data_IF_067028820835
#
_entry.id   IF_067028820835
#
_cell.length_a   1.000
_cell.length_b   1.000
_cell.length_c   1.000
_cell.angle_alpha   90.00
_cell.angle_beta   90.00
_cell.angle_gamma   90.00
#
_symmetry.space_group_name_H-M   'P 1'
#
loop_
_entity.id
_entity.type
_entity.pdbx_description
1 polymer ?
#
# COMPACT_ATOMS: atom_id res chain seq x y z
N UNK A 1 11.72 39.13 24.79
CA UNK A 1 11.23 37.81 25.16
C UNK A 1 12.76 36.92 23.87
N UNK A 2 13.40 35.73 25.27
CA UNK A 2 14.60 34.79 24.20
C UNK A 2 14.12 34.29 23.25
N UNK A 3 14.62 34.61 22.20
CA UNK A 3 15.15 33.87 20.89
C UNK A 3 15.30 32.37 21.17
N UNK A 4 14.49 31.63 20.49
CA UNK A 4 14.88 30.45 20.12
C UNK A 4 16.31 29.89 19.36
N UNK A 5 16.87 29.02 19.96
CA UNK A 5 18.15 28.79 19.30
C UNK A 5 18.14 27.26 18.55
N UNK A 6 18.31 27.50 17.30
CA UNK A 6 18.25 26.42 16.58
C UNK A 6 19.84 26.00 15.64
N UNK A 7 19.95 25.22 16.02
CA UNK A 7 21.37 23.59 15.62
C UNK A 7 21.14 23.58 14.20
N UNK A 8 21.86 24.03 13.45
CA UNK A 8 21.68 23.31 11.52
C UNK A 8 23.15 22.48 11.73
N UNK A 9 22.91 21.00 11.51
CA UNK A 9 23.93 19.79 11.42
C UNK A 9 23.47 19.54 9.41
N UNK A 10 24.50 19.91 8.92
CA UNK A 10 24.66 19.57 7.40
C UNK A 10 25.83 19.61 7.07
N UNK A 11 26.23 18.61 5.97
CA UNK A 11 28.03 18.81 5.42
C UNK A 11 28.08 19.79 4.13
N UNK A 12 26.92 19.88 3.75
CA UNK A 12 26.97 21.27 2.39
C UNK A 12 27.13 22.46 3.47
N UNK A 13 28.16 22.96 3.27
CA UNK A 13 28.02 24.25 3.78
C UNK A 13 27.41 25.35 2.84
N UNK A 14 27.15 25.52 1.70
CA UNK A 14 26.02 26.04 0.54
C UNK A 14 24.22 26.47 1.66
N UNK A 15 24.42 24.65 2.01
CA UNK A 15 22.96 24.48 2.07
C UNK A 15 22.65 24.94 3.60
N UNK A 16 23.85 24.70 4.72
CA UNK A 16 23.84 24.82 5.95
C UNK A 16 24.01 26.44 6.27
N UNK A 17 24.25 27.28 5.36
CA UNK A 17 24.56 28.65 5.61
C UNK A 17 23.25 29.11 4.89
N UNK A 18 22.80 28.88 4.41
CA UNK A 18 21.43 29.32 3.58
C UNK A 18 20.62 28.87 4.88
N UNK A 19 20.22 28.41 5.36
CA UNK A 19 19.29 27.65 6.16
C UNK A 19 19.63 28.37 7.51
N UNK A 20 20.53 28.67 7.97
CA UNK A 20 21.02 29.73 9.32
C UNK A 20 20.45 31.06 8.84
N UNK A 21 20.86 31.29 7.83
CA UNK A 21 20.46 33.33 7.22
C UNK A 21 19.13 33.02 7.12
N UNK A 22 18.10 31.70 6.85
CA UNK A 22 16.39 32.05 6.44
C UNK A 22 16.33 32.23 7.54
N UNK A 23 16.59 31.78 8.41
CA UNK A 23 16.05 31.40 10.38
C UNK A 23 16.25 32.60 11.35
N UNK A 24 17.45 32.99 10.46
CA UNK A 24 18.03 34.12 11.15
C UNK A 24 17.35 35.24 10.76
N UNK A 25 17.02 35.46 9.18
CA UNK A 25 15.78 36.43 9.08
C UNK A 25 14.45 36.54 9.79
N UNK A 26 14.09 35.42 9.71
CA UNK A 26 12.22 34.48 10.59
C UNK A 26 12.30 35.26 12.63
N UNK A 27 14.06 35.36 12.66
CA UNK A 27 13.87 36.24 14.17
C UNK A 27 14.53 34.79 14.96
N UNK A 28 14.80 33.42 14.46
CA UNK A 28 15.70 32.56 15.71
C UNK A 28 17.03 33.01 15.49
N UNK A 29 17.40 32.23 16.53
CA UNK A 29 19.11 32.26 16.60
C UNK A 29 19.45 31.29 16.02
N UNK A 30 20.17 31.08 14.57
CA UNK A 30 20.08 29.83 14.46
C UNK A 30 21.85 29.72 14.12
N UNK A 31 22.57 28.96 14.08
CA UNK A 31 23.96 28.18 14.34
C UNK A 31 24.25 26.59 13.49
N UNK A 32 25.64 26.62 13.70
CA UNK A 32 26.01 25.50 12.17
C UNK A 32 26.90 24.64 12.52
N UNK A 33 26.45 23.27 12.61
CA UNK A 33 27.59 22.18 12.77
C UNK A 33 27.98 21.47 11.69
N UNK A 34 29.32 20.60 11.02
CA UNK A 34 29.66 20.38 9.77
C UNK A 34 29.04 19.19 9.66
N UNK A 35 28.92 18.15 11.16
CA UNK A 35 29.04 16.89 11.56
C UNK A 35 28.29 16.94 12.44
N UNK A 36 27.78 15.32 12.74
CA UNK A 36 26.65 14.74 13.96
C UNK A 36 28.17 15.18 15.59
N UNK A 37 29.54 14.99 15.35
CA UNK A 37 30.44 15.16 16.23
C UNK A 37 30.24 16.26 16.76
N UNK A 38 30.83 17.04 15.92
CA UNK A 38 30.67 18.60 16.20
C UNK A 38 29.57 19.34 17.11
N UNK A 39 28.27 18.80 16.10
CA UNK A 39 27.49 18.55 17.11
C UNK A 39 26.88 18.71 18.70
N UNK A 40 27.39 17.30 18.96
CA UNK A 40 27.88 16.56 20.34
C UNK A 40 28.15 17.63 21.02
N UNK A 41 29.60 17.88 20.53
CA UNK A 41 30.41 19.09 21.42
C UNK A 41 29.59 20.39 21.60
N UNK A 42 29.29 20.99 21.02
CA UNK A 42 28.32 22.15 20.95
C UNK A 42 27.33 21.92 21.91
N UNK A 43 26.55 21.22 21.90
CA UNK A 43 25.48 20.66 22.49
C UNK A 43 25.82 20.83 24.14
N UNK A 44 27.13 20.29 24.23
CA UNK A 44 27.67 19.90 25.81
C UNK A 44 27.84 21.47 26.62
N UNK A 45 27.79 22.59 25.59
CA UNK A 45 28.16 23.70 26.50
C UNK A 45 27.17 24.58 25.71
N UNK A 46 26.30 24.23 25.25
CA UNK A 46 25.05 25.32 24.71
C UNK A 46 23.51 24.45 24.70
N UNK A 47 22.42 25.06 24.91
CA UNK A 47 21.07 24.92 24.86
C UNK A 47 20.51 25.09 23.86
N UNK A 48 19.92 24.18 23.10
CA UNK A 48 18.96 24.55 21.98
C UNK A 48 17.74 24.24 22.22
N UNK A 49 16.45 24.66 21.49
CA UNK A 49 15.39 24.62 21.09
C UNK A 49 15.05 23.44 20.52
N UNK A 50 16.26 23.24 19.59
CA UNK A 50 15.46 22.67 18.11
C UNK A 50 17.04 22.20 17.26
N UNK A 51 17.06 21.04 16.79
CA UNK A 51 17.76 20.59 16.53
C UNK A 51 17.31 20.41 14.79
N UNK A 52 17.91 20.83 13.43
CA UNK A 52 17.45 20.24 12.19
C UNK A 52 18.94 19.53 11.32
N UNK A 53 18.98 18.48 11.43
CA UNK A 53 19.93 17.59 10.61
C UNK A 53 20.21 16.75 9.31
N UNK A 54 21.06 17.25 9.00
CA UNK A 54 21.11 16.10 7.38
C UNK A 54 21.31 14.82 7.88
N UNK A 55 20.65 13.58 7.22
CA UNK A 55 20.83 11.97 7.15
C UNK A 55 21.59 11.25 6.64
N UNK A 56 22.69 11.72 5.46
CA UNK A 56 23.72 11.69 5.67
C UNK A 56 25.04 12.58 5.63
N UNK A 57 25.98 12.40 6.07
CA UNK A 57 27.24 13.21 6.63
C UNK A 57 28.17 12.21 6.92
N UNK A 58 29.68 12.98 6.83
CA UNK A 58 30.68 12.12 6.40
C UNK A 58 31.50 11.15 7.72
N UNK A 59 31.54 12.24 8.82
CA UNK A 59 31.86 11.39 9.63
C UNK A 59 30.89 10.42 10.73
N UNK A 60 29.80 11.32 11.58
CA UNK A 60 28.91 11.28 12.01
C UNK A 60 27.72 11.06 11.44
N UNK A 61 26.71 10.03 11.46
CA UNK A 61 25.48 9.79 9.89
C UNK A 61 24.69 10.76 11.26
N UNK A 62 23.67 11.10 10.56
CA UNK A 62 21.87 11.79 11.37
C UNK A 62 21.65 10.61 11.87
N UNK A 63 21.32 9.59 11.91
CA UNK A 63 21.12 8.81 12.50
C UNK A 63 21.81 8.03 13.97
N UNK A 64 22.90 7.83 13.57
CA UNK A 64 23.77 7.78 14.36
C UNK A 64 23.57 9.00 15.65
N UNK A 65 24.06 10.08 14.87
CA UNK A 65 23.50 11.54 15.97
C UNK A 65 22.36 11.16 16.52
N UNK A 66 21.02 11.24 15.81
CA UNK A 66 19.75 11.45 16.38
C UNK A 66 19.62 9.84 17.50
N UNK A 67 19.85 9.09 17.67
CA UNK A 67 20.11 8.24 18.43
C UNK A 67 20.88 8.29 20.01
N UNK A 68 21.46 9.20 19.47
CA UNK A 68 22.72 9.40 20.51
C UNK A 68 22.04 10.52 21.27
N UNK A 69 21.75 11.87 21.02
CA UNK A 69 21.01 13.18 21.32
C UNK A 69 19.75 12.00 22.03
N UNK A 70 19.03 11.46 21.10
CA UNK A 70 17.40 10.97 21.55
C UNK A 70 17.75 10.14 23.73
N UNK A 71 18.57 9.90 23.52
CA UNK A 71 19.16 9.22 24.75
C UNK A 71 19.93 10.34 25.90
N UNK A 72 20.98 10.82 25.15
CA UNK A 72 21.64 12.24 26.34
C UNK A 72 20.34 13.46 26.48
N UNK A 73 19.76 13.43 25.56
CA UNK A 73 18.62 14.89 25.85
C UNK A 73 17.54 14.59 24.94
N UNK A 74 16.80 13.67 25.90
CA UNK A 74 15.27 13.55 25.46
C UNK A 74 14.24 14.34 25.57
N UNK A 75 14.49 15.48 25.82
CA UNK A 75 14.02 16.76 25.44
C UNK A 75 13.74 17.40 24.71
N UNK A 76 14.88 17.38 23.69
CA UNK A 76 15.52 18.48 22.87
C UNK A 76 14.69 17.36 21.52
N UNK A 77 14.14 18.78 20.74
CA UNK A 77 13.40 18.15 19.33
C UNK A 77 14.67 17.95 18.15
N UNK A 78 14.07 17.16 17.66
CA UNK A 78 15.19 16.73 16.18
C UNK A 78 13.84 16.69 14.83
N UNK A 79 14.93 17.47 14.32
CA UNK A 79 14.08 17.53 12.51
C UNK A 79 14.96 16.69 11.48
N UNK A 80 14.32 15.92 10.65
CA UNK A 80 15.89 14.89 9.72
C UNK A 80 15.66 15.90 8.72
N UNK A 81 16.72 16.31 7.89
CA UNK A 81 16.60 16.21 6.14
C UNK A 81 17.18 15.41 5.46
N UNK A 82 16.87 15.15 4.52
CA UNK A 82 16.84 13.41 3.80
C UNK A 82 17.07 13.78 2.49
N UNK A 83 18.02 13.11 1.40
CA UNK A 83 17.69 13.37 0.03
C UNK A 83 16.70 12.64 -0.65
N UNK A 84 16.57 12.89 -1.62
CA UNK A 84 15.27 12.15 -2.91
C UNK A 84 15.40 10.63 -2.27
N UNK A 85 14.23 9.78 -1.90
CA UNK A 85 13.75 8.74 -2.70
C UNK A 85 13.08 7.48 -1.47
N UNK A 86 14.39 8.24 0.09
CA UNK A 86 13.59 6.98 0.87
C UNK A 86 12.56 7.08 2.03
N UNK A 87 11.36 6.88 1.72
CA UNK A 87 10.74 6.43 3.30
C UNK A 87 11.15 5.54 3.77
N UNK A 88 11.84 4.25 3.68
CA UNK A 88 12.66 4.08 5.30
C UNK A 88 13.81 4.79 5.69
N UNK A 89 14.20 5.40 5.37
CA UNK A 89 15.20 6.57 5.57
C UNK A 89 14.13 7.54 7.32
N UNK A 90 13.17 8.04 6.43
CA UNK A 90 12.32 9.19 7.15
C UNK A 90 11.36 8.08 8.10
N UNK A 91 10.96 7.03 7.84
CA UNK A 91 10.47 5.79 9.04
C UNK A 91 11.62 5.58 10.02
N UNK A 92 12.46 5.09 9.67
CA UNK A 92 13.68 4.84 10.84
C UNK A 92 13.86 6.30 11.77
N UNK A 93 14.23 7.28 11.16
CA UNK A 93 14.28 8.85 11.84
C UNK A 93 12.81 9.26 13.02
N UNK A 94 12.04 8.56 12.86
CA UNK A 94 10.63 8.69 13.30
C UNK A 94 10.40 7.79 14.26
N UNK A 95 11.30 6.35 14.20
CA UNK A 95 11.20 5.54 15.35
C UNK A 95 12.08 5.96 16.00
N UNK A 96 13.46 6.17 15.46
CA UNK A 96 14.57 6.44 16.59
C UNK A 96 14.41 8.15 17.46
N UNK A 97 13.05 8.44 17.27
CA UNK A 97 13.03 9.95 18.31
C UNK A 97 12.77 11.11 17.63
N UNK A 98 12.77 10.96 16.26
CA UNK A 98 13.15 12.27 14.73
C UNK A 98 11.30 12.66 15.28
N UNK A 99 11.32 14.25 15.49
CA UNK A 99 9.80 15.18 15.47
C UNK A 99 9.26 14.76 14.18
N UNK A 100 10.45 15.54 13.56
CA UNK A 100 9.87 15.61 12.13
C UNK A 100 10.58 15.16 11.05
N UNK A 101 10.30 15.17 9.60
CA UNK A 101 11.47 15.33 8.49
C UNK A 101 11.03 16.13 7.56
N UNK A 102 11.77 16.18 6.69
CA UNK A 102 11.97 16.98 5.12
C UNK A 102 13.13 16.61 3.95
N UNK A 103 11.98 16.12 3.15
CA UNK A 103 13.16 16.36 2.03
C UNK A 103 13.44 17.27 0.83
N UNK A 104 14.94 16.83 0.69
CA UNK A 104 15.31 17.41 -0.26
C UNK A 104 14.68 17.74 -1.62
N UNK A 105 14.20 18.59 -2.57
CA UNK A 105 15.17 20.26 -2.18
C UNK A 105 14.07 20.82 -1.11
N UNK A 106 14.86 20.95 0.10
CA UNK A 106 14.48 22.15 0.87
C UNK A 106 13.47 23.54 0.62
N UNK A 107 12.14 23.18 0.48
CA UNK A 107 11.56 24.37 0.36
C UNK A 107 11.01 25.27 1.97
N UNK A 108 11.63 26.41 1.59
CA UNK A 108 11.73 27.55 2.27
C UNK A 108 10.51 27.70 3.51
N UNK A 109 9.12 27.70 3.16
CA UNK A 109 7.77 28.06 3.27
C UNK A 109 7.61 26.56 4.16
N UNK A 110 7.85 25.62 4.02
CA UNK A 110 7.89 24.52 4.42
C UNK A 110 8.21 24.19 5.67
N UNK A 111 9.87 24.38 5.45
CA UNK A 111 10.63 24.53 6.99
C UNK A 111 10.48 25.37 7.85
N UNK A 112 9.92 26.62 7.62
CA UNK A 112 9.38 27.50 8.55
C UNK A 112 8.12 27.01 9.27
N UNK A 113 7.14 26.77 8.57
CA UNK A 113 5.92 26.16 9.64
C UNK A 113 6.41 24.90 10.27
N UNK A 114 7.49 24.02 9.41
CA UNK A 114 7.38 22.70 10.39
C UNK A 114 8.20 23.59 11.86
N UNK A 115 9.36 24.66 11.36
CA UNK A 115 9.90 24.97 12.27
C UNK A 115 8.84 25.94 13.65
N UNK A 116 8.13 26.23 13.35
CA UNK A 116 7.40 27.13 14.19
C UNK A 116 5.94 26.24 14.53
N UNK A 117 5.70 25.14 14.12
CA UNK A 117 5.26 24.20 14.64
C UNK A 117 5.65 23.33 15.72
N UNK A 118 6.54 23.10 15.46
CA UNK A 118 7.92 22.61 16.57
C UNK A 118 7.56 23.53 17.87
N UNK A 119 8.30 24.72 17.87
CA UNK A 119 8.63 25.48 19.15
C UNK A 119 7.12 25.93 19.79
N UNK A 120 6.11 25.75 19.14
CA UNK A 120 4.66 26.47 19.38
C UNK A 120 4.09 25.25 20.72
N UNK A 121 4.66 24.31 20.99
CA UNK A 121 3.65 23.35 21.55
C UNK A 121 5.01 22.61 22.73
N UNK A 122 4.04 22.20 24.06
CA UNK A 122 5.15 21.59 24.95
C UNK A 122 5.72 20.17 24.83
N UNK A 123 6.71 19.72 25.41
CA UNK A 123 7.31 18.53 25.18
C UNK A 123 6.58 17.28 24.77
N UNK A 124 5.54 17.45 25.82
CA UNK A 124 5.02 15.99 25.90
C UNK A 124 3.61 15.56 25.39
N UNK A 125 2.83 16.50 24.36
CA UNK A 125 1.73 16.13 23.50
C UNK A 125 2.12 15.89 22.16
N UNK A 126 3.34 16.91 21.81
CA UNK A 126 4.03 16.72 20.70
C UNK A 126 4.69 15.65 19.63
N UNK A 127 5.11 14.57 20.47
CA UNK A 127 6.21 13.48 19.89
C UNK A 127 4.65 12.99 20.45
N UNK A 128 3.66 12.65 20.62
CA UNK A 128 2.24 11.87 20.34
C UNK A 128 1.70 11.71 19.28
N UNK A 129 1.32 12.91 18.56
CA UNK A 129 0.44 13.87 17.90
C UNK A 129 1.11 13.69 16.92
N UNK A 130 2.25 14.77 16.38
CA UNK A 130 3.60 14.68 15.57
C UNK A 130 3.75 13.30 14.72
N UNK A 131 4.33 12.70 16.15
CA UNK A 131 4.48 11.14 15.41
C UNK A 131 3.27 10.34 14.35
N UNK A 132 2.01 11.26 14.97
CA UNK A 132 1.20 9.77 14.43
C UNK A 132 0.27 10.71 13.06
N UNK A 133 0.62 12.22 12.83
CA UNK A 133 0.55 12.85 11.95
C UNK A 133 1.42 12.68 10.51
N UNK A 134 2.53 12.49 10.55
CA UNK A 134 3.62 12.46 10.17
C UNK A 134 4.15 10.90 9.85
N UNK A 135 3.85 9.70 10.63
CA UNK A 135 3.82 8.88 10.82
C UNK A 135 2.70 8.41 9.55
N UNK A 136 1.19 9.08 9.52
CA UNK A 136 0.07 8.59 8.86
C UNK A 136 0.39 9.38 7.23
N UNK A 137 1.35 10.15 7.42
CA UNK A 137 1.44 10.78 6.16
C UNK A 137 2.30 9.81 4.86
N UNK A 138 3.91 9.29 6.27
CA UNK A 138 4.17 8.48 5.62
C UNK A 138 3.65 6.63 5.05
N UNK A 139 2.81 6.82 5.75
CA UNK A 139 1.64 5.59 5.16
C UNK A 139 0.91 5.65 4.24
N UNK A 140 0.80 6.76 3.89
CA UNK A 140 0.08 7.00 2.54
C UNK A 140 0.40 7.93 1.67
N UNK A 141 1.11 6.88 0.63
CA UNK A 141 1.42 7.54 -1.12
C UNK A 141 -0.17 7.26 -1.97
N UNK A 142 0.05 8.71 -2.03
CA UNK A 142 -1.02 9.11 -2.68
C UNK A 142 -2.34 8.63 -1.71
N UNK A 143 -3.34 8.23 -2.45
CA UNK A 143 -4.54 7.08 -1.36
C UNK A 143 -4.02 5.96 -1.21
N UNK A 144 -3.14 5.49 -1.24
CA UNK A 144 -2.58 3.83 -0.87
C UNK A 144 -1.73 3.99 0.45
N UNK A 145 -2.16 2.84 1.27
CA UNK A 145 -1.88 3.09 2.91
C UNK A 145 -1.00 1.74 2.60
N UNK A 146 0.14 1.88 3.07
CA UNK A 146 1.34 0.61 3.41
C UNK A 146 2.60 1.11 3.39
N UNK A 147 3.28 0.16 4.26
CA UNK A 147 4.68 0.49 4.85
C UNK A 147 5.53 -0.99 4.65
N UNK A 148 4.89 -2.48 4.20
CA UNK A 148 5.82 -2.94 4.00
C UNK A 148 6.94 -2.96 2.86
N UNK A 149 7.63 -3.42 2.84
CA UNK A 149 9.07 -3.82 1.75
C UNK A 149 8.04 -3.93 0.11
N UNK A 150 6.86 -4.59 0.27
CA UNK A 150 6.57 -5.33 -1.09
C UNK A 150 5.95 -3.67 -1.43
N UNK A 151 5.29 -3.39 -0.98
CA UNK A 151 4.23 -2.19 -0.96
C UNK A 151 5.75 -1.06 -1.54
N UNK A 152 6.29 -0.74 -0.98
CA UNK A 152 7.27 0.28 -1.17
C UNK A 152 8.09 0.25 -2.46
N UNK A 153 8.12 -1.17 -2.78
CA UNK A 153 8.91 -1.35 -4.14
C UNK A 153 8.19 -0.69 -5.06
N UNK A 154 6.38 -1.07 -4.90
CA UNK A 154 5.61 -0.47 -6.08
C UNK A 154 5.47 1.03 -5.96
N UNK A 155 5.46 1.95 -5.13
CA UNK A 155 5.58 3.28 -4.77
C UNK A 155 6.99 3.62 -5.51
N UNK A 156 8.28 2.83 -5.39
CA UNK A 156 9.53 3.54 -5.93
C UNK A 156 9.40 3.65 -7.66
N UNK A 157 8.31 2.29 -8.23
CA UNK A 157 8.20 1.92 -9.59
C UNK A 157 7.35 3.04 -9.99
N UNK A 158 6.30 3.44 -9.05
CA UNK A 158 5.01 4.31 -9.70
C UNK A 158 5.90 5.60 -10.05
N UNK A 159 6.88 6.02 -9.07
CA UNK A 159 8.05 7.55 -9.01
C UNK A 159 8.58 7.38 -9.92
N UNK A 160 9.39 6.25 -10.72
CA UNK A 160 10.06 5.48 -11.85
C UNK A 160 9.48 6.81 -13.25
N UNK A 161 8.10 5.63 -12.98
CA UNK A 161 7.64 5.60 -14.74
C UNK A 161 6.45 6.72 -14.68
N UNK A 162 6.22 7.41 -13.16
CA UNK A 162 5.10 8.81 -13.56
C UNK A 162 5.67 9.54 -14.60
N UNK A 163 6.49 10.15 -14.80
CA UNK A 163 7.02 11.16 -15.32
C UNK A 163 7.39 11.33 -17.17
N UNK A 164 7.54 9.45 -17.77
CA UNK A 164 7.16 8.93 -18.46
C UNK A 164 5.85 8.93 -19.61
N UNK A 165 5.85 8.76 -20.65
CA UNK A 165 4.48 8.66 -21.37
C UNK A 165 4.24 7.18 -21.62
N UNK A 166 5.26 6.44 -21.68
CA UNK A 166 5.36 5.15 -21.78
C UNK A 166 3.78 4.27 -21.13
N UNK A 167 3.33 2.98 -21.66
CA UNK A 167 2.84 2.24 -21.34
C UNK A 167 3.17 1.64 -20.30
N UNK A 168 2.12 1.53 -19.14
CA UNK A 168 2.46 0.45 -17.67
C UNK A 168 0.96 -0.59 -17.68
N UNK A 169 1.69 -1.83 -18.00
CA UNK A 169 0.85 -3.03 -16.85
C UNK A 169 0.58 -3.15 -15.71
N UNK A 170 -0.46 -3.56 -14.95
CA UNK A 170 -0.61 -3.15 -13.59
C UNK A 170 -1.29 -4.96 -13.41
N UNK A 171 -0.33 -5.43 -12.79
CA UNK A 171 -0.41 -6.74 -12.26
C UNK A 171 -0.71 -7.21 -11.37
N UNK A 172 -1.83 -8.04 -10.72
CA UNK A 172 -2.30 -8.13 -9.66
C UNK A 172 -3.49 -8.96 -9.44
N UNK A 173 -3.83 -9.81 -7.87
CA UNK A 173 -5.24 -10.02 -7.26
C UNK A 173 -5.92 -9.06 -7.45
N UNK A 174 -7.82 -9.25 -7.61
CA UNK A 174 -8.61 -8.60 -7.64
C UNK A 174 -8.23 -7.85 -6.00
N UNK A 175 -9.31 -6.40 -6.23
CA UNK A 175 -9.14 -6.39 -4.53
C UNK A 175 -7.70 -5.70 -4.15
N UNK A 176 -6.50 -5.60 -4.95
CA UNK A 176 -5.27 -5.07 -4.80
C UNK A 176 -4.96 -3.73 -4.55
N UNK A 177 -6.01 -3.28 -5.09
CA UNK A 177 -5.93 -1.66 -5.48
C UNK A 177 -4.87 -1.27 -6.90
N UNK A 178 -5.25 -1.64 -7.97
CA UNK A 178 -4.87 -1.69 -9.26
C UNK A 178 -5.25 -0.20 -9.70
N UNK A 179 -6.48 -0.23 -9.61
CA UNK A 179 -6.70 1.70 -9.56
C UNK A 179 -5.99 2.81 -9.27
N UNK A 180 -5.67 2.63 -8.45
CA UNK A 180 -5.35 3.51 -7.04
C UNK A 180 -3.84 3.37 -7.57
N UNK A 181 -2.82 2.43 -7.70
CA UNK A 181 -1.87 2.82 -8.53
C UNK A 181 -1.86 3.19 -9.97
N UNK A 182 -2.92 3.20 -11.30
CA UNK A 182 -2.98 3.46 -12.29
C UNK A 182 -2.99 5.29 -11.99
N UNK A 183 -4.06 5.90 -10.80
CA UNK A 183 -4.13 7.04 -10.10
C UNK A 183 -2.88 7.59 -9.73
N UNK A 184 -2.30 7.25 -8.86
CA UNK A 184 -1.24 7.73 -8.39
C UNK A 184 -0.18 8.08 -9.80
N UNK A 185 0.14 7.20 -10.52
CA UNK A 185 0.38 7.30 -12.07
C UNK A 185 0.24 8.42 -12.54
N UNK A 186 -0.90 8.84 -12.68
CA UNK A 186 -1.50 10.12 -13.51
C UNK A 186 -1.11 10.99 -12.66
N UNK A 187 -1.32 11.34 -11.32
CA UNK A 187 -1.44 12.46 -10.90
C UNK A 187 0.11 12.67 -10.18
N UNK A 188 1.00 11.68 -10.95
CA UNK A 188 2.62 12.20 -10.16
C UNK A 188 3.40 12.50 -11.88
N UNK A 189 2.31 12.16 -12.91
CA UNK A 189 2.76 12.47 -14.10
C UNK A 189 2.53 14.04 -14.73
N UNK A 190 3.54 14.21 -15.96
CA UNK A 190 3.39 15.24 -16.59
C UNK A 190 1.70 15.76 -17.13
N UNK A 191 1.53 15.06 -17.48
CA UNK A 191 0.07 14.48 -17.73
C UNK A 191 -1.31 15.12 -16.39
N UNK A 192 -0.55 15.08 -15.07
CA UNK A 192 -1.60 15.42 -13.96
C UNK A 192 -3.15 16.41 -14.21
N UNK A 193 -2.92 17.29 -15.19
CA UNK A 193 -3.58 18.22 -15.37
C UNK A 193 -4.70 17.78 -16.76
N UNK A 194 -4.41 16.62 -17.32
CA UNK A 194 -5.34 16.25 -18.33
C UNK A 194 -6.19 14.94 -17.56
N UNK A 195 -7.45 14.59 -18.37
CA UNK A 195 -8.65 13.94 -17.94
C UNK A 195 -7.61 12.49 -17.57
N UNK A 196 -8.13 11.95 -16.04
CA UNK A 196 -8.38 10.55 -16.39
C UNK A 196 -9.22 9.81 -16.15
N UNK A 197 -9.43 8.86 -16.93
CA UNK A 197 -10.44 8.32 -17.68
C UNK A 197 -10.13 6.85 -17.42
N UNK A 198 -11.15 6.44 -15.87
CA UNK A 198 -10.98 4.49 -15.81
C UNK A 198 -12.36 3.86 -16.56
N UNK A 199 -11.48 2.96 -16.71
CA UNK A 199 -12.72 1.89 -18.12
C UNK A 199 -12.36 0.62 -17.54
N UNK A 200 -13.46 0.21 -16.74
CA UNK A 200 -13.14 -1.92 -16.38
C UNK A 200 -13.40 -2.54 -17.53
N UNK A 201 -13.07 -3.09 -18.75
CA UNK A 201 -13.64 -4.41 -19.40
C UNK A 201 -14.73 -5.19 -19.02
N UNK A 202 -14.16 -5.43 -18.01
CA UNK A 202 -15.19 -7.03 -17.23
C UNK A 202 -16.46 -6.19 -16.88
N UNK A 203 -16.84 -4.99 -16.85
CA UNK A 203 -18.19 -4.89 -16.32
C UNK A 203 -18.92 -4.37 -17.93
N UNK A 204 -18.90 -3.89 -18.85
CA UNK A 204 -18.87 -3.82 -20.65
C UNK A 204 -19.30 -4.73 -20.91
N UNK A 205 -20.44 -5.22 -21.49
CA UNK A 205 -20.66 -6.53 -22.26
C UNK A 205 -19.87 -6.31 -23.40
N UNK A 206 -19.42 -8.08 -24.22
CA UNK A 206 -18.44 -7.62 -25.02
C UNK A 206 -18.50 -6.81 -26.36
N UNK A 207 -19.83 -7.07 -27.07
CA UNK A 207 -20.14 -6.88 -27.99
C UNK A 207 -20.09 -4.97 -28.01
N UNK A 208 -20.37 -4.30 -26.85
CA UNK A 208 -20.28 -2.91 -26.41
C UNK A 208 -18.86 -2.29 -25.97
N UNK A 209 -17.82 -3.35 -25.72
CA UNK A 209 -16.43 -2.66 -25.48
C UNK A 209 -15.80 -1.91 -26.41
N UNK A 210 -15.83 -2.31 -28.07
CA UNK A 210 -15.54 -1.48 -29.11
C UNK A 210 -16.47 -0.26 -29.23
N UNK A 211 -17.56 0.13 -28.97
CA UNK A 211 -18.36 1.42 -29.34
C UNK A 211 -18.11 1.88 -27.94
N UNK A 212 -17.96 1.70 -26.80
CA UNK A 212 -17.18 2.44 -25.63
C UNK A 212 -16.00 2.90 -25.70
N UNK A 213 -15.34 2.33 -26.28
CA UNK A 213 -13.21 2.62 -26.03
C UNK A 213 -13.54 3.93 -27.59
N UNK A 214 -14.19 3.23 -28.55
CA UNK A 214 -13.40 3.84 -29.76
C UNK A 214 -14.73 5.08 -30.04
N UNK A 215 -15.89 4.58 -30.05
CA UNK A 215 -17.05 5.41 -30.31
C UNK A 215 -18.45 4.88 -31.27
N UNK A 216 -18.99 5.63 -31.92
CA UNK A 216 -19.98 4.75 -32.76
C UNK A 216 -20.43 6.08 -33.21
N UNK A 217 -20.94 5.75 -34.46
CA UNK A 217 -21.82 6.52 -35.56
C UNK A 217 -23.28 5.83 -35.33
N UNK A 218 -24.34 6.92 -35.75
CA UNK A 218 -25.54 6.71 -35.24
C UNK A 218 -25.85 5.20 -36.83
N UNK A 219 -26.57 4.51 -36.19
CA UNK A 219 -26.67 3.03 -37.28
C UNK A 219 -25.45 2.27 -37.61
N UNK A 220 -24.51 2.44 -36.32
CA UNK A 220 -23.24 1.46 -36.74
C UNK A 220 -23.62 -0.05 -36.43
N UNK A 221 -24.67 -0.19 -35.05
CA UNK A 221 -25.02 -1.72 -34.85
C UNK A 221 -26.78 -1.24 -34.23
N UNK A 222 -27.62 -2.34 -34.02
CA UNK A 222 -29.02 -2.55 -33.59
C UNK A 222 -28.80 -1.74 -32.13
N UNK A 223 -29.55 -0.69 -31.87
CA UNK A 223 -29.28 0.74 -30.87
C UNK A 223 -28.54 1.71 -31.01
N UNK A 224 -27.97 1.76 -31.97
CA UNK A 224 -26.78 3.07 -32.13
C UNK A 224 -28.09 4.33 -32.61
N UNK A 225 -28.52 4.86 -31.53
CA UNK A 225 -29.99 5.71 -32.05
C UNK A 225 -28.91 7.03 -32.22
N UNK A 226 -27.92 7.52 -31.96
CA UNK A 226 -27.16 8.94 -31.88
C UNK A 226 -25.72 8.16 -32.11
N UNK A 227 -24.71 9.45 -32.54
CA UNK A 227 -23.52 10.00 -32.23
C UNK A 227 -22.92 9.80 -31.05
N UNK A 228 -21.72 8.66 -30.16
CA UNK A 228 -21.04 8.32 -29.57
C UNK A 228 -19.52 8.92 -29.67
N UNK A 229 -19.09 9.27 -28.52
CA UNK A 229 -17.56 9.69 -28.24
C UNK A 229 -17.10 8.39 -27.32
N UNK A 230 -15.87 8.20 -28.31
CA UNK A 230 -15.06 6.89 -27.14
C UNK A 230 -14.24 7.14 -25.86
N UNK A 231 -14.22 6.99 -25.29
CA UNK A 231 -13.30 7.07 -24.20
C UNK A 231 -12.31 7.26 -24.46
N UNK A 232 -11.30 6.89 -25.84
CA UNK A 232 -10.04 7.22 -26.51
C UNK A 232 -9.76 9.22 -26.81
N UNK A 233 -11.59 9.70 -27.06
CA UNK A 233 -11.82 10.92 -27.30
C UNK A 233 -11.45 11.38 -25.92
N UNK A 234 -12.08 11.09 -25.34
CA UNK A 234 -12.69 11.45 -23.59
C UNK A 234 -10.84 11.65 -23.09
N UNK A 235 -10.39 11.08 -23.04
CA UNK A 235 -8.98 10.81 -22.44
C UNK A 235 -7.52 11.48 -23.07
N UNK A 236 -8.47 12.49 -24.24
CA UNK A 236 -7.07 13.17 -24.61
C UNK A 236 -6.39 14.19 -24.31
N UNK A 237 -5.15 14.20 -24.70
CA UNK A 237 -4.25 14.96 -23.68
C UNK A 237 -3.97 14.61 -22.42
N UNK A 238 -4.58 13.16 -21.99
CA UNK A 238 -4.64 12.94 -20.53
C UNK A 238 -4.32 11.34 -20.45
N UNK A 239 -4.81 10.75 -19.50
CA UNK A 239 -4.65 9.09 -19.10
C UNK A 239 -5.72 8.15 -19.68
N UNK A 240 -5.56 6.96 -20.24
CA UNK A 240 -6.97 6.19 -20.23
C UNK A 240 -6.38 4.86 -19.29
N UNK A 241 -6.92 4.50 -18.83
CA UNK A 241 -6.53 3.18 -17.71
C UNK A 241 -7.72 2.33 -18.00
N UNK A 242 -7.17 1.08 -18.51
CA UNK A 242 -7.95 0.12 -19.25
C UNK A 242 -7.90 -1.06 -17.80
N UNK A 243 -8.83 -1.54 -17.07
CA UNK A 243 -8.88 -2.22 -15.96
C UNK A 243 -9.77 -3.31 -16.50
N UNK A 244 -9.05 -4.77 -16.12
CA UNK A 244 -9.75 -6.41 -16.80
C UNK A 244 -9.25 -6.50 -18.09
N UNK A 245 -8.71 -6.05 -19.12
CA UNK A 245 -7.64 -6.30 -20.37
C UNK A 245 -8.07 -7.33 -20.81
N UNK A 246 -7.57 -8.56 -19.97
CA UNK A 246 -7.79 -9.80 -20.46
C UNK A 246 -8.97 -10.39 -20.86
N UNK A 247 -10.59 -9.83 -20.31
CA UNK A 247 -11.63 -10.03 -20.90
C UNK A 247 -12.18 -9.48 -22.25
N UNK A 248 -10.97 -8.75 -22.88
CA UNK A 248 -11.60 -8.19 -24.63
C UNK A 248 -11.55 -9.13 -25.49
N UNK A 249 -12.38 -8.72 -26.34
CA UNK A 249 -12.79 -9.61 -27.40
C UNK A 249 -11.15 -9.55 -28.12
N UNK A 250 -11.01 -10.72 -28.99
CA UNK A 250 -9.45 -10.44 -30.72
C UNK A 250 -9.94 -9.15 -31.16
N UNK A 251 -10.95 -8.80 -31.76
CA UNK A 251 -11.29 -7.61 -32.14
C UNK A 251 -11.11 -6.87 -31.87
N UNK A 252 -11.26 -6.31 -30.34
CA UNK A 252 -10.58 -5.16 -29.66
C UNK A 252 -9.24 -5.11 -29.40
N UNK A 253 -9.16 -6.21 -29.09
CA UNK A 253 -7.47 -6.16 -28.84
C UNK A 253 -6.34 -5.67 -29.86
N UNK A 254 -6.85 -6.17 -31.41
CA UNK A 254 -6.71 -5.41 -32.48
C UNK A 254 -6.65 -4.19 -32.49
N UNK A 255 -7.97 -3.56 -32.67
CA UNK A 255 -8.21 -2.01 -32.31
C UNK A 255 -7.26 -1.32 -31.68
N UNK A 256 -7.18 -2.20 -30.38
CA UNK A 256 -6.24 -1.30 -29.38
C UNK A 256 -4.56 -1.26 -29.42
N UNK A 257 -4.21 -2.15 -30.17
CA UNK A 257 -2.60 -2.42 -30.60
C UNK A 257 -2.80 -1.31 -31.86
N UNK A 258 -3.45 -1.03 -32.66
CA UNK A 258 -3.32 -0.09 -33.61
C UNK A 258 -3.33 1.29 -33.21
N UNK A 259 -4.42 1.66 -32.34
CA UNK A 259 -3.86 2.86 -31.48
C UNK A 259 -2.78 3.24 -30.86
N UNK A 260 -2.28 2.07 -29.97
CA UNK A 260 -1.23 2.17 -29.57
C UNK A 260 0.10 1.98 -30.84
N UNK A 261 0.09 2.00 -31.63
CA UNK A 261 1.21 1.80 -32.85
C UNK A 261 0.73 3.89 -33.63
N UNK A 262 -0.57 3.68 -33.83
CA UNK A 262 -0.53 4.76 -35.06
C UNK A 262 -1.36 6.46 -33.70
N UNK A 263 -1.40 6.04 -32.83
CA UNK A 263 -2.41 7.15 -32.29
C UNK A 263 -3.75 7.93 -32.76
N UNK A 264 -4.54 7.06 -33.84
CA UNK A 264 -5.52 6.90 -33.99
C UNK A 264 -6.59 5.91 -34.11
N UNK A 265 -7.64 6.22 -34.28
CA UNK A 265 -8.86 5.60 -33.71
C UNK A 265 -9.92 6.10 -35.12
N UNK A 266 -10.66 5.14 -35.19
CA UNK A 266 -11.87 4.83 -35.43
C UNK A 266 -13.14 5.30 -35.07
N UNK A 267 -14.32 5.10 -35.60
CA UNK A 267 -15.60 4.91 -34.86
C UNK A 267 -16.15 3.92 -35.70
N UNK A 268 -16.72 3.27 -34.86
CA UNK A 268 -17.79 2.05 -35.24
C UNK A 268 -18.72 2.44 -36.13
N UNK A 269 -18.57 1.85 -37.36
CA UNK A 269 -18.86 2.43 -38.81
C UNK A 269 -18.53 3.16 -39.59
N UNK A 270 -17.60 4.29 -38.74
CA UNK A 270 -16.97 4.99 -39.88
C UNK A 270 -15.25 4.30 -39.97
N UNK A 271 -14.68 4.69 -41.32
CA UNK A 271 -13.50 4.97 -41.76
C UNK A 271 -12.88 6.14 -41.28
N UNK A 272 -13.26 7.28 -40.87
CA UNK A 272 -12.69 8.67 -40.71
C UNK A 272 -11.78 8.07 -39.45
N UNK A 273 -10.21 8.43 -39.68
CA UNK A 273 -9.09 8.59 -38.72
C UNK A 273 -9.41 9.60 -37.46
N UNK A 274 -9.34 9.59 -36.37
CA UNK A 274 -9.35 10.48 -35.84
C UNK A 274 -7.89 10.46 -34.69
N UNK A 275 -7.19 11.47 -34.58
CA UNK A 275 -5.98 11.35 -34.00
C UNK A 275 -6.11 11.47 -32.49
N UNK A 276 -5.16 10.39 -31.91
CA UNK A 276 -5.44 10.88 -30.21
C UNK A 276 -4.16 10.42 -29.86
N UNK A 277 -4.04 11.60 -28.51
CA UNK A 277 -2.78 11.92 -27.69
C UNK A 277 -3.56 11.46 -26.20
N UNK A 278 -3.05 10.16 -25.60
CA UNK A 278 -3.56 9.55 -24.85
C UNK A 278 -2.51 8.43 -24.38
N UNK A 279 -1.84 8.72 -23.03
CA UNK A 279 -1.18 7.91 -22.05
C UNK A 279 -2.10 6.43 -21.69
N UNK A 280 -1.70 5.21 -21.99
CA UNK A 280 -2.26 4.39 -21.53
C UNK A 280 -1.67 3.04 -20.37
N UNK A 281 -2.44 2.95 -19.84
CA UNK A 281 -1.91 2.27 -17.86
C UNK A 281 -3.37 0.91 -18.30
N UNK A 282 -2.77 -0.17 -18.52
CA UNK A 282 -3.63 -1.28 -18.23
C UNK A 282 -3.62 -2.20 -16.98
N UNK A 283 -4.42 -2.75 -16.85
CA UNK A 283 -4.22 -3.78 -15.42
C UNK A 283 -5.05 -5.25 -16.02
N UNK A 284 -4.36 -6.20 -15.23
CA UNK A 284 -4.89 -7.71 -15.49
C UNK A 284 -4.67 -8.12 -13.93
N UNK A 285 -6.11 -9.24 -13.57
CA UNK A 285 -6.09 -10.02 -12.50
C UNK A 285 -5.58 -11.36 -13.20
N UNK A 286 -5.45 -11.81 -14.24
CA UNK A 286 -5.38 -12.86 -14.84
C UNK A 286 -4.26 -13.30 -15.74
N UNK A 287 -3.26 -14.01 -15.84
CA UNK A 287 -2.16 -14.24 -16.52
C UNK A 287 -2.57 -14.20 -17.56
N UNK A 288 -1.50 -13.33 -18.35
CA UNK A 288 -1.59 -12.60 -20.02
C UNK A 288 -0.69 -13.72 -20.06
N UNK A 289 0.39 -13.93 -19.87
CA UNK A 289 0.77 -15.13 -20.99
C UNK A 289 0.13 -16.31 -20.89
N UNK A 290 -0.48 -17.09 -19.82
CA UNK A 290 -1.21 -18.36 -19.90
C UNK A 290 -2.57 -17.86 -21.12
N UNK A 291 -3.37 -16.89 -20.98
CA UNK A 291 -4.43 -16.36 -22.09
C UNK A 291 -3.70 -16.01 -23.54
N UNK A 292 -2.26 -15.96 -23.69
CA UNK A 292 -1.52 -15.99 -24.88
C UNK A 292 -1.68 -17.83 -25.45
N UNK A 293 -1.16 -18.45 -24.62
CA UNK A 293 -1.28 -19.75 -24.68
C UNK A 293 -2.56 -20.60 -25.04
N UNK A 294 -3.70 -20.11 -24.28
CA UNK A 294 -5.08 -20.08 -24.59
C UNK A 294 -5.39 -19.49 -26.00
N UNK A 295 -4.89 -18.83 -26.83
CA UNK A 295 -4.99 -17.53 -28.09
C UNK A 295 -6.28 -16.90 -27.91
N UNK A 296 -6.40 -16.67 -26.21
CA UNK A 296 -7.39 -15.35 -25.99
C UNK A 296 -7.04 -14.13 -25.94
N UNK A 297 -5.59 -13.75 -25.67
CA UNK A 297 -4.79 -12.81 -25.54
C UNK A 297 -4.30 -12.85 -26.54
N UNK A 298 -3.92 -11.75 -27.73
CA UNK A 298 -3.09 -11.76 -28.39
C UNK A 298 -1.41 -11.05 -27.99
N UNK A 299 -0.12 -11.87 -28.39
CA UNK A 299 0.93 -11.86 -28.08
C UNK A 299 1.75 -10.39 -28.68
N UNK A 300 1.23 -9.86 -29.79
CA UNK A 300 2.04 -9.06 -30.17
C UNK A 300 1.31 -7.67 -29.38
N UNK A 301 0.09 -7.59 -28.55
CA UNK A 301 -0.49 -6.61 -28.05
C UNK A 301 0.22 -6.45 -26.69
N UNK A 302 0.05 -8.02 -26.13
CA UNK A 302 1.30 -8.55 -24.84
C UNK A 302 2.35 -7.66 -24.98
N UNK A 303 3.01 -7.19 -25.84
CA UNK A 303 4.53 -7.09 -25.97
C UNK A 303 4.34 -5.40 -26.08
N UNK A 304 3.44 -4.83 -26.56
CA UNK A 304 2.95 -2.91 -26.94
C UNK A 304 2.59 -2.90 -24.83
N UNK A 305 2.39 -3.45 -24.31
CA UNK A 305 1.61 -2.97 -22.94
C UNK A 305 2.64 -3.07 -21.97
N UNK A 306 3.75 -4.24 -22.00
CA UNK A 306 4.55 -4.85 -21.28
C UNK A 306 5.75 -4.07 -21.47
N UNK A 307 5.90 -2.67 -21.75
CA UNK A 307 6.67 -2.21 -21.55
C UNK A 307 7.42 -1.68 -19.79
N UNK A 308 6.56 -1.51 -19.48
CA UNK A 308 6.94 -1.34 -17.87
C UNK A 308 5.83 -1.92 -16.78
N UNK A 309 6.30 -2.97 -15.85
CA UNK A 309 5.38 -3.65 -15.24
C UNK A 309 5.32 -3.52 -13.58
N UNK A 310 4.25 -3.34 -13.08
CA UNK A 310 4.31 -3.35 -11.67
C UNK A 310 3.08 -4.22 -11.17
N UNK A 311 3.88 -5.16 -9.96
CA UNK A 311 2.80 -6.50 -9.74
C UNK A 311 2.75 -5.92 -8.33
N UNK A 312 1.25 -5.92 -7.88
CA UNK A 312 0.67 -5.65 -6.89
C UNK A 312 1.11 -6.83 -5.93
N UNK A 313 1.62 -7.25 -4.40
CA UNK A 313 1.79 -7.91 -3.67
C UNK A 313 -0.19 -8.22 -3.00
N UNK A 314 -0.47 -8.99 -3.07
CA UNK A 314 -1.29 -10.00 -2.46
C UNK A 314 -1.77 -9.19 -0.93
N UNK A 315 -2.21 -9.19 -0.24
CA UNK A 315 -2.75 -8.74 1.41
C UNK A 315 -1.81 -9.84 2.01
N UNK A 316 -1.75 -10.94 1.94
CA UNK A 316 -1.23 -11.91 2.47
C UNK A 316 0.48 -11.61 1.93
N UNK A 317 0.82 -11.46 1.05
CA UNK A 317 2.37 -11.13 1.55
C UNK A 317 2.78 -9.95 2.05
N UNK A 318 1.80 -9.09 2.13
CA UNK A 318 1.90 -7.88 3.11
C UNK A 318 1.07 -7.69 4.22
N UNK A 319 1.06 -8.43 5.34
CA UNK A 319 0.49 -8.74 6.47
C UNK A 319 0.84 -7.56 7.65
N UNK A 320 1.82 -7.19 7.46
CA UNK A 320 2.49 -5.64 7.99
C UNK A 320 1.67 -4.47 7.69
N UNK A 321 1.12 -4.32 6.68
CA UNK A 321 -0.02 -3.49 6.15
C UNK A 321 -1.17 -3.15 7.00
N UNK A 322 -1.58 -4.36 6.97
CA UNK A 322 -2.98 -5.01 7.56
C UNK A 322 -3.53 -3.89 8.63
N UNK A 323 -2.34 -3.91 9.99
CA UNK A 323 -2.90 -2.53 11.03
C UNK A 323 -3.22 -1.32 10.95
N UNK A 324 -2.05 -0.76 9.48
CA UNK A 324 -2.44 0.31 9.00
C UNK A 324 -3.72 0.39 8.46
N UNK A 325 -4.38 -0.06 7.44
CA UNK A 325 -5.40 -0.13 6.88
C UNK A 325 -6.15 -0.29 7.28
N UNK A 326 -6.35 -1.35 9.01
CA UNK A 326 -7.37 -0.97 9.78
C UNK A 326 -7.99 0.10 10.39
N UNK A 327 -6.68 0.45 10.94
CA UNK A 327 -6.90 2.18 11.32
C UNK A 327 -7.62 2.85 10.40
N UNK A 328 -6.78 3.58 8.75
CA UNK A 328 -7.10 4.00 7.75
C UNK A 328 -8.63 3.83 7.80
N UNK A 329 -9.17 2.74 7.35
CA UNK A 329 -10.79 2.64 7.28
C UNK A 329 -11.38 2.45 8.62
N UNK A 330 -11.20 2.11 9.73
CA UNK A 330 -12.04 2.71 11.02
C UNK A 330 -12.28 3.89 11.18
N UNK A 331 -11.15 5.02 10.91
CA UNK A 331 -10.94 6.48 10.75
C UNK A 331 -12.30 6.89 9.60
N UNK A 332 -11.94 6.45 8.54
CA UNK A 332 -12.47 6.20 7.31
C UNK A 332 -13.90 6.30 7.59
N UNK A 333 -14.51 4.74 8.20
CA UNK A 333 -16.07 4.78 8.34
C UNK A 333 -16.99 5.53 9.82
N UNK A 334 -15.35 6.03 10.45
CA UNK A 334 -16.16 6.66 11.67
C UNK A 334 -16.28 8.10 11.05
N UNK A 335 -16.03 8.71 10.30
CA UNK A 335 -16.76 9.86 9.57
C UNK A 335 -17.50 9.69 8.78
N UNK A 336 -17.78 8.65 8.03
CA UNK A 336 -18.77 8.42 6.97
C UNK A 336 -20.10 7.78 7.89
N UNK A 337 -19.89 7.20 8.48
CA UNK A 337 -20.93 6.54 9.22
C UNK A 337 -21.51 7.73 10.82
N UNK A 338 -20.59 8.88 10.89
CA UNK A 338 -20.54 9.56 12.27
C UNK A 338 -21.13 8.98 13.40
N UNK A 339 -19.68 7.92 13.80
CA UNK A 339 -19.06 6.97 14.82
C UNK A 339 -17.99 7.39 15.14
N UNK A 340 -17.68 6.96 16.98
CA UNK A 340 -16.42 7.17 17.30
C UNK A 340 -16.05 5.46 17.92
N UNK A 341 -15.86 5.27 17.45
CA UNK A 341 -15.02 3.84 17.25
C UNK A 341 -13.50 4.22 17.65
N UNK A 342 -12.93 3.56 19.40
CA UNK A 342 -11.62 4.72 19.65
C UNK A 342 -10.81 3.10 19.09
N UNK A 343 -10.85 1.98 19.63
CA UNK A 343 -9.69 1.08 19.33
C UNK A 343 -10.17 -0.31 18.85
N UNK A 344 -9.33 -1.38 18.08
CA UNK A 344 -9.74 -2.85 18.02
C UNK A 344 -8.93 -3.32 19.27
N UNK A 345 -9.69 -4.55 19.39
CA UNK A 345 -9.11 -5.23 20.67
C UNK A 345 -7.96 -5.92 19.34
N UNK A 346 -6.63 -6.43 20.92
CA UNK A 346 -5.64 -7.00 19.89
C UNK A 346 -6.15 -8.74 19.59
N UNK A 347 -6.92 -8.73 19.97
CA UNK A 347 -7.34 -10.25 19.16
C UNK A 347 -8.01 -10.00 18.07
N UNK A 348 -8.98 -9.06 18.38
CA UNK A 348 -10.03 -8.59 16.92
C UNK A 348 -8.15 -8.62 15.73
N UNK A 349 -7.61 -7.66 15.74
CA UNK A 349 -6.68 -7.39 15.07
C UNK A 349 -5.74 -8.60 14.68
N UNK A 350 -5.37 -9.48 15.72
CA UNK A 350 -4.44 -10.57 15.48
C UNK A 350 -5.29 -11.89 14.41
N UNK A 351 -6.78 -11.80 14.24
CA UNK A 351 -7.78 -12.26 13.64
C UNK A 351 -7.71 -12.03 12.38
N UNK A 352 -7.72 -10.58 12.13
CA UNK A 352 -7.43 -9.92 11.13
C UNK A 352 -5.86 -10.05 9.96
N UNK A 353 -4.62 -10.28 10.99
CA UNK A 353 -3.77 -10.34 10.19
C UNK A 353 -3.49 -11.97 10.33
N UNK A 354 -4.21 -12.69 10.47
CA UNK A 354 -3.98 -14.34 10.61
C UNK A 354 -4.59 -14.80 8.89
N UNK A 355 -5.79 -14.14 8.83
CA UNK A 355 -6.51 -14.30 7.44
C UNK A 355 -6.22 -14.05 6.16
N UNK A 356 -5.95 -15.11 5.06
CA UNK A 356 -5.51 -15.07 4.09
C UNK A 356 -6.03 -14.06 3.43
N UNK A 357 -7.05 -13.29 3.44
CA UNK A 357 -7.71 -11.85 2.56
C UNK A 357 -7.59 -13.09 0.73
N UNK A 358 -8.89 -13.88 0.80
CA UNK A 358 -8.64 -13.47 -1.12
C UNK A 358 -9.18 -12.72 -1.82
N UNK A 359 -9.88 -11.95 -1.34
CA UNK A 359 -10.42 -10.62 -1.48
C UNK A 359 -9.86 -9.15 -1.40
N UNK A 360 -8.99 -9.28 -0.72
CA UNK A 360 -7.46 -8.99 -0.90
C UNK A 360 -8.59 -7.58 0.60
N UNK A 361 -7.35 -5.93 -0.50
CA UNK A 361 -8.06 -4.75 0.49
C UNK A 361 -9.71 -4.47 0.42
N UNK A 362 -10.16 -4.83 -1.01
CA UNK A 362 -11.58 -4.96 -1.04
C UNK A 362 -12.89 -5.86 0.05
N UNK A 363 -12.00 -7.31 0.35
CA UNK A 363 -12.78 -7.58 1.20
C UNK A 363 -12.46 -7.41 2.37
N UNK A 364 -10.87 -6.78 2.98
CA UNK A 364 -11.14 -6.68 4.27
C UNK A 364 -11.53 -5.32 4.38
N UNK A 365 -11.60 -4.07 3.82
CA UNK A 365 -12.18 -2.82 3.74
C UNK A 365 -14.01 -3.14 4.31
N UNK A 366 -14.56 -4.35 3.51
CA UNK A 366 -15.82 -4.64 3.52
C UNK A 366 -16.33 -5.64 4.98
N UNK A 367 -15.14 -6.23 5.06
CA UNK A 367 -15.37 -6.76 6.76
C UNK A 367 -15.18 -5.45 7.76
N UNK A 368 -14.62 -4.64 7.50
CA UNK A 368 -14.24 -3.69 8.45
C UNK A 368 -15.78 -2.97 8.41
N UNK A 369 -16.17 -2.34 6.81
CA UNK A 369 -17.14 -1.80 7.59
C UNK A 369 -18.60 -2.39 8.11
N UNK A 370 -18.55 -3.40 7.97
CA UNK A 370 -19.86 -4.44 8.62
C UNK A 370 -19.42 -4.34 9.97
N UNK A 371 -17.94 -4.58 10.41
CA UNK A 371 -17.92 -4.37 11.97
C UNK A 371 -17.56 -3.10 12.80
N UNK A 372 -17.56 -1.83 12.31
CA UNK A 372 -17.80 -0.83 12.20
C UNK A 372 -19.27 -0.20 12.50
N UNK A 373 -19.99 -1.08 11.46
CA UNK A 373 -21.52 -0.75 11.53
C UNK A 373 -22.32 -1.70 12.89
N UNK A 374 -21.67 -2.53 13.76
CA UNK A 374 -21.92 -3.14 14.64
C UNK A 374 -21.95 -3.08 15.92
N UNK A 375 -20.29 -2.15 16.22
CA UNK A 375 -19.49 -2.01 17.08
C UNK A 375 -20.03 -0.44 17.71
N UNK A 376 -19.98 -0.74 18.98
CA UNK A 376 -20.31 0.90 19.16
C UNK A 376 -19.07 1.69 19.90
N UNK A 377 -18.04 1.21 20.61
CA UNK A 377 -16.98 1.81 20.90
C UNK A 377 -15.62 1.42 20.76
N UNK A 378 -15.56 0.07 21.28
CA UNK A 378 -14.20 -0.85 20.33
C UNK A 378 -14.85 -2.02 19.78
N UNK A 379 -13.82 -2.15 18.35
CA UNK A 379 -14.21 -3.25 17.80
C UNK A 379 -13.21 -4.80 18.38
N UNK A 380 -14.24 -5.66 18.77
CA UNK A 380 -14.13 -6.80 19.36
C UNK A 380 -14.62 -7.65 18.37
N UNK A 381 -13.94 -9.35 18.38
CA UNK A 381 -13.97 -10.56 17.76
C UNK A 381 -15.27 -10.59 17.33
N UNK A 382 -16.55 -10.25 18.31
CA UNK A 382 -17.34 -10.78 18.02
C UNK A 382 -18.67 -9.68 17.38
N UNK A 383 -17.52 -8.50 16.48
CA UNK A 383 -17.95 -7.72 15.54
C UNK A 383 -17.41 -8.39 14.01
N UNK A 384 -16.81 -9.00 14.15
CA UNK A 384 -16.13 -9.78 13.09
C UNK A 384 -17.06 -11.15 12.06
N UNK A 385 -17.26 -11.34 11.19
CA UNK A 385 -17.64 -12.18 10.46
C UNK A 385 -16.81 -13.46 10.56
N UNK A 386 -18.22 -14.67 10.92
CA UNK A 386 -18.08 -15.70 11.51
C UNK A 386 -17.09 -16.57 10.89
N UNK A 387 -16.62 -16.52 9.54
CA UNK A 387 -15.52 -17.00 8.60
C UNK A 387 -14.39 -16.84 8.79
N UNK A 388 -13.71 -15.77 9.67
CA UNK A 388 -12.73 -15.33 9.82
C UNK A 388 -12.39 -15.80 11.22
N UNK A 389 -13.40 -16.05 12.36
CA UNK A 389 -13.42 -16.86 13.57
C UNK A 389 -12.85 -18.44 13.78
N UNK A 390 -14.15 -18.65 13.16
CA UNK A 390 -14.33 -20.32 12.87
C UNK A 390 -13.06 -20.82 11.76
N UNK A 391 -11.64 -20.14 11.10
CA UNK A 391 -10.71 -20.67 10.89
C UNK A 391 -9.60 -20.78 12.20
N UNK A 392 -9.62 -20.52 13.63
CA UNK A 392 -9.44 -21.01 14.45
C UNK A 392 -9.29 -22.28 15.07
N UNK A 393 -10.78 -23.17 14.50
CA UNK A 393 -11.18 -24.46 14.94
C UNK A 393 -10.70 -25.42 13.85
N UNK A 394 -9.11 -25.69 12.95
CA UNK A 394 -8.29 -26.37 12.49
C UNK A 394 -8.91 -26.90 11.34
N UNK A 395 -9.18 -26.06 10.02
CA UNK A 395 -8.98 -26.75 9.11
C UNK A 395 -7.11 -26.37 8.13
N UNK A 396 -6.33 -27.12 9.12
CA UNK A 396 -5.17 -27.28 8.51
C UNK A 396 -5.49 -28.26 7.29
N UNK A 397 -5.56 -27.37 6.05
CA UNK A 397 -5.75 -28.37 4.82
C UNK A 397 -4.65 -29.52 4.94
N UNK A 398 -4.47 -30.48 5.24
CA UNK A 398 -3.83 -31.30 5.28
C UNK A 398 -3.87 -32.54 4.04
N UNK A 399 -2.74 -32.34 3.63
CA UNK A 399 -2.45 -32.91 1.81
C UNK A 399 -1.33 -34.08 1.99
N UNK A 400 -1.76 -35.12 1.33
CA UNK A 400 -1.19 -35.96 1.12
C UNK A 400 -0.60 -36.27 -0.03
N UNK A 401 0.66 -36.97 -0.44
CA UNK A 401 0.51 -37.70 -1.75
C UNK A 401 0.02 -38.82 -2.04
N UNK A 402 -0.69 -39.35 -3.30
CA UNK A 402 -1.39 -40.46 -3.84
C UNK A 402 0.01 -41.12 -3.72
N UNK A 403 -0.61 -42.49 -2.84
CA UNK A 403 0.53 -43.84 -2.28
C UNK A 403 1.18 -43.80 -0.91
N UNK A 404 0.95 -42.11 -0.19
CA UNK A 404 0.67 -42.23 1.61
C UNK A 404 0.38 -43.40 2.24
N UNK A 405 0.37 -44.24 3.14
CA UNK A 405 0.22 -45.12 3.47
C UNK A 405 -1.14 -45.21 4.25
N UNK A 406 -2.11 -45.33 4.46
CA UNK A 406 -3.38 -45.32 5.36
C UNK A 406 -3.05 -44.89 6.73
N UNK A 407 -1.89 -45.91 7.58
CA UNK A 407 -1.89 -45.54 9.04
C UNK A 407 -0.95 -44.00 8.89
N UNK A 408 -0.09 -43.57 8.08
CA UNK A 408 0.56 -42.35 8.31
C UNK A 408 -0.69 -41.11 7.80
N UNK A 409 -1.46 -41.40 7.43
CA UNK A 409 -2.46 -40.37 7.05
C UNK A 409 -3.25 -40.52 8.33
N UNK A 410 -3.92 -41.30 8.82
CA UNK A 410 -4.49 -41.40 10.04
C UNK A 410 -3.77 -41.02 11.16
N UNK A 411 -2.73 -41.56 11.44
CA UNK A 411 -1.48 -41.22 12.92
C UNK A 411 -1.44 -39.36 12.69
N UNK A 412 -1.63 -38.60 11.63
CA UNK A 412 -1.15 -37.41 11.21
C UNK A 412 -2.66 -36.44 11.75
N UNK A 413 -3.67 -37.55 11.20
CA UNK A 413 -5.08 -36.84 11.35
C UNK A 413 -5.68 -36.84 13.01
N UNK A 414 -5.42 -38.17 13.68
CA UNK A 414 -5.35 -38.07 15.05
C UNK A 414 -4.73 -37.05 15.99
N UNK A 415 -3.29 -36.79 15.63
CA UNK A 415 -2.30 -35.74 15.89
C UNK A 415 -2.99 -34.19 16.19
N UNK A 416 -3.25 -34.00 14.80
CA UNK A 416 -4.17 -32.72 14.28
C UNK A 416 -4.68 -32.62 14.74
N UNK A 417 -5.71 -33.76 15.06
CA UNK A 417 -7.27 -33.19 15.72
C UNK A 417 -6.87 -33.40 17.19
N UNK A 418 -6.19 -33.81 17.86
CA UNK A 418 -6.30 -33.57 19.30
C UNK A 418 -5.24 -32.10 20.00
N UNK A 419 -4.72 -31.72 18.71
CA UNK A 419 -3.97 -30.34 19.43
C UNK A 419 -5.11 -29.80 18.87
N UNK A 420 -5.89 -29.66 17.84
CA UNK A 420 -7.22 -28.42 17.58
C UNK A 420 -8.12 -28.79 19.16
N UNK A 421 -8.13 -29.81 19.71
CA UNK A 421 -8.81 -29.93 20.63
C UNK A 421 -8.36 -29.67 22.30
N UNK A 422 -6.83 -29.17 22.25
CA UNK A 422 -6.25 -29.13 23.29
C UNK A 422 -6.29 -30.10 24.17
N UNK A 423 -6.10 -31.45 23.59
CA UNK A 423 -5.81 -32.97 24.46
C UNK A 423 -7.46 -33.11 24.49
N UNK A 424 -8.40 -33.03 24.27
CA UNK A 424 -9.40 -33.55 24.24
C UNK A 424 -9.86 -34.63 23.97
N UNK A 425 -9.46 -35.59 24.57
CA UNK A 425 -9.51 -36.84 23.82
C UNK A 425 -10.94 -37.14 23.36
N UNK A 426 -12.31 -37.04 23.96
CA UNK A 426 -13.67 -37.07 23.62
C UNK A 426 -14.20 -36.34 22.63
N UNK A 427 -13.83 -34.94 22.83
CA UNK A 427 -14.40 -34.23 21.48
C UNK A 427 -13.17 -34.95 20.10
N UNK A 428 -12.21 -34.94 20.46
CA UNK A 428 -11.38 -35.73 19.18
C UNK A 428 -12.25 -36.64 18.34
N UNK A 429 -12.69 -37.97 19.85
CA UNK A 429 -12.96 -38.86 19.03
C UNK A 429 -14.46 -38.76 18.40
N UNK A 430 -15.54 -37.78 18.85
CA UNK A 430 -16.28 -37.01 17.99
C UNK A 430 -16.14 -36.79 16.85
N UNK A 431 -14.93 -35.75 16.56
CA UNK A 431 -14.51 -35.20 15.25
C UNK A 431 -14.11 -35.88 14.19
N UNK A 432 -13.34 -36.81 14.58
CA UNK A 432 -12.92 -38.52 13.93
C UNK A 432 -14.08 -39.21 13.53
N UNK A 433 -15.33 -39.55 13.57
CA UNK A 433 -16.09 -40.09 13.57
C UNK A 433 -15.90 -41.58 14.28
N UNK A 434 -15.18 -41.68 15.23
CA UNK A 434 -14.65 -42.92 15.84
C UNK A 434 -15.06 -43.04 17.32
N UNK A 435 -15.14 -44.14 17.90
CA UNK A 435 -15.28 -44.59 19.08
C UNK A 435 -13.97 -44.44 20.24
N UNK A 436 -14.43 -43.46 21.49
CA UNK A 436 -13.02 -43.24 22.45
C UNK A 436 -12.27 -44.35 22.39
N UNK A 437 -12.84 -45.72 22.44
CA UNK A 437 -12.20 -47.06 22.98
C UNK A 437 -11.41 -46.83 21.83
N UNK A 438 -11.58 -47.20 20.44
CA UNK A 438 -10.91 -47.17 19.45
C UNK A 438 -9.79 -45.87 19.02
N UNK A 439 -10.17 -44.58 19.49
CA UNK A 439 -8.94 -43.66 19.66
C UNK A 439 -8.06 -43.85 20.48
N UNK A 440 -8.42 -44.37 21.80
CA UNK A 440 -7.26 -44.95 22.93
C UNK A 440 -6.39 -46.36 22.18
N UNK A 441 -6.80 -47.72 21.38
CA UNK A 441 -6.15 -48.07 20.97
C UNK A 441 -5.03 -47.34 19.87
N UNK A 442 -6.12 -46.44 18.59
CA UNK A 442 -4.75 -45.97 17.89
C UNK A 442 -4.06 -45.34 18.06
N UNK A 443 -3.84 -44.19 19.54
CA UNK A 443 -2.95 -43.50 19.98
C UNK A 443 -1.90 -44.98 20.91
N UNK A 444 -1.89 -45.73 21.44
CA UNK A 444 -1.23 -46.89 22.25
C UNK A 444 -0.38 -47.49 20.51
N UNK A 445 -1.62 -47.90 19.48
CA UNK A 445 -0.60 -48.47 18.33
C UNK A 445 0.64 -47.81 17.56
N UNK A 446 0.00 -46.22 17.47
CA UNK A 446 1.27 -44.89 16.56
C UNK A 446 2.14 -44.57 18.00
N UNK A 447 2.26 -44.96 19.43
CA UNK A 447 3.04 -44.41 20.20
C UNK A 447 3.08 -43.35 20.56
N UNK A 448 1.29 -41.93 20.41
CA UNK A 448 1.15 -41.08 20.81
C UNK A 448 0.82 -40.66 22.19
N UNK A 449 1.20 -41.86 22.94
CA UNK A 449 0.72 -41.45 24.76
C UNK A 449 1.93 -40.72 25.58
N UNK A 450 2.05 -39.53 25.85
CA UNK A 450 2.60 -39.00 26.78
C UNK A 450 4.19 -38.11 26.20
N UNK A 451 4.57 -38.02 24.71
CA UNK A 451 5.44 -36.86 24.20
C UNK A 451 5.34 -35.75 23.79
N UNK A 452 4.11 -35.37 23.28
CA UNK A 452 3.74 -34.19 22.46
C UNK A 452 2.59 -34.08 22.51
N UNK A 453 1.99 -33.53 23.48
CA UNK A 453 0.62 -32.80 24.05
C UNK A 453 1.06 -31.52 24.71
#
# INVERSE_FOLDING_TARGET
MEKNRILIIDDDDNLRDGLINLLNLQGYEASGASDGKIALEILENQIFDLIITDYKMQEMDGMHFLRTVSRQFPSLKVIMITGFGSIEHAVEAMQAGALNYISKPVIPQKLLQIVEDSLSTPNTDLIQKANSKTLDKLRHFQEMVGLSKPIQAVYQKIQEVAPTDIPVLILGESGTGKELVAKAIHDLSTRNKGTFVAVNTGGIPKDLIASELFGHLKGAFTGAISDKKGKFEEAHEGTLFLDEISTMSIPVQISLLRVLETNVIERVGSTKPIKVNVRIICASNEDLQELIRQQKFREDLYYRLNVFNIELPPLRKRKQDIPYLVKYFRSLFNLELNKNIGEISPDALQILKEYSWPGNIRELRNVLLRAVLSAENILEVKHLPAELTQNRIGTDMITFRAGTPLSEVEKVMILQTLQAVNGNKLKAAEILGITRRSLYNKLETYQLVDKEL
#
